data_IF_120538063091
#
_entry.id   IF_120538063091
#
_cell.length_a   1.000
_cell.length_b   1.000
_cell.length_c   1.000
_cell.angle_alpha   90.00
_cell.angle_beta   90.00
_cell.angle_gamma   90.00
#
_symmetry.space_group_name_H-M   'P 1'
#
loop_
_entity.id
_entity.type
_entity.pdbx_description
1 polymer ?
#
# COMPACT_ATOMS: atom_id res chain seq x y z
N UNK A 1 -24.73 -26.82 15.59
CA UNK A 1 -26.04 -26.40 15.74
C UNK A 1 -25.21 -24.93 16.84
N UNK A 2 -25.33 -25.22 18.29
CA UNK A 2 -24.85 -24.46 19.07
C UNK A 2 -23.40 -23.51 18.50
N UNK A 3 -22.33 -23.74 18.23
CA UNK A 3 -21.93 -23.18 17.63
C UNK A 3 -21.97 -22.31 16.78
N UNK A 4 -22.83 -22.75 15.76
CA UNK A 4 -23.56 -21.13 14.73
C UNK A 4 -24.24 -20.68 15.39
N UNK A 5 -25.13 -20.81 16.30
CA UNK A 5 -25.87 -19.98 17.38
C UNK A 5 -24.86 -19.13 18.00
N UNK A 6 -23.60 -19.09 18.69
CA UNK A 6 -22.83 -18.51 19.33
C UNK A 6 -21.96 -17.67 17.94
N UNK A 7 -21.70 -17.69 16.97
CA UNK A 7 -21.30 -17.43 15.88
C UNK A 7 -22.00 -16.30 14.88
N UNK A 8 -23.63 -16.63 15.19
CA UNK A 8 -24.37 -15.58 14.76
C UNK A 8 -24.70 -14.46 15.18
N UNK A 9 -25.07 -14.60 16.71
CA UNK A 9 -25.62 -13.71 17.98
C UNK A 9 -24.62 -13.42 18.82
N UNK A 10 -23.73 -13.93 19.17
CA UNK A 10 -22.55 -13.53 19.70
C UNK A 10 -22.94 -12.95 21.49
N UNK A 11 -23.41 -13.71 21.79
CA UNK A 11 -24.73 -13.69 22.80
C UNK A 11 -23.17 -12.71 24.17
N UNK A 12 -23.73 -12.23 24.89
CA UNK A 12 -23.07 -12.48 26.67
C UNK A 12 -23.00 -13.24 27.12
N UNK A 13 -21.58 -13.24 28.11
CA UNK A 13 -21.81 -14.61 28.92
C UNK A 13 -23.18 -14.48 29.88
N UNK A 14 -23.51 -12.91 30.26
CA UNK A 14 -24.21 -12.77 31.11
C UNK A 14 -25.81 -13.43 31.09
N UNK A 15 -26.38 -13.75 29.44
CA UNK A 15 -27.42 -14.26 29.15
C UNK A 15 -27.15 -16.17 29.75
N UNK A 16 -25.99 -16.46 30.11
CA UNK A 16 -26.44 -17.68 30.64
C UNK A 16 -26.32 -17.39 32.60
N UNK A 17 -27.39 -17.55 32.88
CA UNK A 17 -28.25 -17.47 34.34
C UNK A 17 -27.09 -17.75 35.09
N UNK A 18 -26.62 -17.11 36.06
CA UNK A 18 -25.85 -17.49 37.48
C UNK A 18 -26.55 -18.08 38.71
N UNK A 19 -27.46 -17.90 38.72
CA UNK A 19 -28.33 -18.53 39.69
C UNK A 19 -30.30 -18.60 39.07
N UNK A 20 -30.65 -19.78 39.99
CA UNK A 20 -32.22 -19.57 39.71
C UNK A 20 -32.20 -20.58 38.43
N UNK A 21 -31.56 -21.08 37.66
CA UNK A 21 -31.16 -22.19 36.80
C UNK A 21 -31.57 -23.62 37.50
N UNK A 22 -32.06 -24.67 36.96
CA UNK A 22 -32.39 -26.14 37.85
C UNK A 22 -31.31 -26.93 37.89
N UNK A 23 -30.86 -27.26 39.19
CA UNK A 23 -29.48 -27.74 39.88
C UNK A 23 -28.71 -28.84 39.01
N UNK A 24 -27.54 -27.87 38.86
CA UNK A 24 -26.39 -28.72 37.86
C UNK A 24 -26.44 -27.65 36.53
N UNK A 25 -27.12 -26.75 36.63
CA UNK A 25 -27.17 -25.77 35.43
C UNK A 25 -26.83 -24.75 35.21
N UNK A 26 -26.55 -23.90 36.40
CA UNK A 26 -26.37 -22.03 36.85
C UNK A 26 -25.02 -22.53 36.25
N UNK A 27 -24.18 -20.91 35.43
CA UNK A 27 -23.27 -20.84 34.92
C UNK A 27 -21.79 -21.15 36.17
N UNK A 28 -21.74 -21.07 36.85
CA UNK A 28 -20.69 -21.30 37.80
C UNK A 28 -20.32 -22.71 38.50
N UNK A 29 -22.01 -23.44 37.91
CA UNK A 29 -21.98 -24.62 38.14
C UNK A 29 -20.36 -25.36 37.92
N UNK A 30 -20.19 -26.60 38.71
CA UNK A 30 -19.30 -27.58 37.66
C UNK A 30 -20.31 -28.94 36.92
N UNK A 31 -19.85 -28.78 35.86
CA UNK A 31 -20.61 -30.42 34.92
C UNK A 31 -20.32 -31.23 35.64
N UNK A 32 -21.25 -32.25 35.99
CA UNK A 32 -20.79 -33.26 36.86
C UNK A 32 -21.00 -34.51 35.53
N UNK A 33 -20.14 -35.67 35.68
CA UNK A 33 -19.49 -36.26 36.42
C UNK A 33 -17.87 -35.77 35.71
N UNK A 34 -17.52 -34.79 35.21
CA UNK A 34 -16.21 -34.74 34.61
C UNK A 34 -14.99 -34.43 35.50
N UNK A 35 -14.03 -34.84 35.51
CA UNK A 35 -12.58 -35.08 36.58
C UNK A 35 -11.40 -34.18 35.44
N UNK A 36 -11.00 -33.56 35.59
CA UNK A 36 -11.03 -32.51 36.97
C UNK A 36 -12.13 -31.49 36.46
N UNK A 37 -12.53 -31.06 37.38
CA UNK A 37 -13.48 -30.42 37.86
C UNK A 37 -13.48 -29.15 36.58
N UNK A 38 -14.85 -28.76 36.00
CA UNK A 38 -14.97 -28.04 34.80
C UNK A 38 -16.19 -27.15 34.89
N UNK A 39 -16.38 -25.72 35.03
CA UNK A 39 -17.67 -25.31 35.19
C UNK A 39 -18.61 -24.96 34.04
N UNK A 40 -19.73 -25.06 33.91
CA UNK A 40 -21.02 -24.78 32.72
C UNK A 40 -20.38 -23.29 32.31
N UNK A 41 -19.91 -22.38 32.26
CA UNK A 41 -19.44 -21.06 31.63
C UNK A 41 -18.08 -21.28 31.16
N UNK A 42 -17.28 -21.95 31.18
CA UNK A 42 -16.48 -22.23 30.87
C UNK A 42 -16.33 -22.92 29.27
N UNK A 43 -17.11 -23.51 29.32
CA UNK A 43 -17.90 -24.25 27.95
C UNK A 43 -18.86 -23.24 26.77
N UNK A 44 -19.30 -22.09 27.37
CA UNK A 44 -20.00 -20.95 26.56
C UNK A 44 -19.40 -20.03 25.82
N UNK A 45 -18.10 -20.81 24.89
CA UNK A 45 -17.64 -20.34 24.16
C UNK A 45 -17.12 -20.94 22.97
N UNK A 46 -16.70 -20.26 21.82
CA UNK A 46 -16.26 -20.94 20.48
C UNK A 46 -15.88 -22.29 20.24
N UNK A 47 -16.11 -22.96 19.47
CA UNK A 47 -15.07 -24.12 19.82
C UNK A 47 -14.15 -24.11 19.21
N UNK A 48 -13.57 -23.01 18.46
CA UNK A 48 -12.50 -22.71 17.89
C UNK A 48 -11.35 -22.74 19.09
N UNK A 49 -11.96 -21.72 19.89
CA UNK A 49 -11.29 -21.77 21.72
C UNK A 49 -11.41 -23.27 22.51
N UNK A 50 -11.93 -23.79 22.47
CA UNK A 50 -11.92 -25.08 22.47
C UNK A 50 -10.99 -26.46 21.71
N UNK A 51 -10.49 -25.60 20.65
CA UNK A 51 -9.30 -26.09 19.43
C UNK A 51 -9.69 -26.97 18.60
N UNK A 52 -11.01 -27.28 18.19
CA UNK A 52 -11.55 -27.57 16.85
C UNK A 52 -13.03 -26.57 16.55
N UNK A 53 -12.98 -27.15 15.06
CA UNK A 53 -13.77 -26.25 14.21
C UNK A 53 -14.77 -27.20 13.34
N UNK A 54 -15.98 -26.66 13.02
CA UNK A 54 -16.91 -27.59 12.04
C UNK A 54 -16.47 -26.67 10.32
N UNK A 55 -16.12 -27.35 9.79
CA UNK A 55 -16.04 -27.28 8.13
C UNK A 55 -17.06 -26.86 7.56
N UNK A 56 -18.07 -27.07 7.77
CA UNK A 56 -19.04 -26.90 7.05
C UNK A 56 -20.09 -24.87 7.93
N UNK A 57 -18.71 -24.71 9.01
CA UNK A 57 -18.89 -23.82 9.38
C UNK A 57 -17.51 -22.45 9.10
N UNK A 58 -16.53 -23.14 9.05
CA UNK A 58 -15.56 -21.96 8.47
C UNK A 58 -16.29 -21.48 6.58
N UNK A 59 -15.57 -19.57 7.49
CA UNK A 59 -16.13 -18.65 6.38
C UNK A 59 -15.50 -19.27 5.03
N UNK A 60 -16.35 -19.25 4.03
CA UNK A 60 -15.79 -19.42 2.56
C UNK A 60 -14.99 -17.82 1.94
N UNK A 61 -15.55 -17.04 2.67
CA UNK A 61 -15.47 -15.82 2.05
C UNK A 61 -14.03 -15.43 2.40
N UNK A 62 -13.53 -15.45 3.16
CA UNK A 62 -11.38 -15.43 3.21
C UNK A 62 -10.78 -16.05 1.70
N UNK A 63 -10.83 -17.41 2.28
CA UNK A 63 -10.74 -18.24 0.90
C UNK A 63 -11.28 -18.14 -0.71
N UNK A 64 -12.69 -17.66 -0.70
CA UNK A 64 -13.00 -17.44 -1.80
C UNK A 64 -12.66 -15.55 -1.91
N UNK A 65 -12.29 -15.01 -1.26
CA UNK A 65 -11.69 -13.77 -1.45
C UNK A 65 -10.14 -13.73 -2.26
N UNK A 66 -9.51 -14.80 -1.62
CA UNK A 66 -7.96 -15.36 -2.17
C UNK A 66 -8.21 -15.40 -3.22
N UNK A 67 -8.82 -16.55 -3.68
CA UNK A 67 -9.13 -17.70 -4.54
C UNK A 67 -9.74 -16.46 -6.19
N UNK A 68 -10.43 -15.32 -5.28
CA UNK A 68 -10.86 -14.42 -6.48
C UNK A 68 -9.75 -13.02 -6.98
N UNK A 69 -8.90 -13.00 -5.78
CA UNK A 69 -7.29 -12.81 -6.03
C UNK A 69 -6.47 -12.82 -6.61
N UNK A 70 -6.34 -13.89 -6.55
CA UNK A 70 -5.02 -15.26 -7.18
C UNK A 70 -4.93 -14.86 -8.27
N UNK A 71 -6.04 -14.65 -9.51
CA UNK A 71 -5.96 -14.76 -10.48
C UNK A 71 -5.26 -13.15 -10.90
N UNK A 72 -5.64 -11.96 -10.39
CA UNK A 72 -4.96 -10.44 -10.48
C UNK A 72 -3.41 -10.87 -10.03
N UNK A 73 -2.87 -11.30 -8.92
CA UNK A 73 -1.60 -11.48 -8.40
C UNK A 73 -0.98 -11.59 -9.35
N UNK A 74 -1.03 -13.00 -9.82
CA UNK A 74 -0.26 -13.60 -10.71
C UNK A 74 -0.34 -12.81 -11.87
N UNK A 75 -1.44 -12.08 -12.72
CA UNK A 75 -1.19 -11.76 -14.04
C UNK A 75 -0.14 -10.11 -13.39
N UNK A 76 -0.52 -9.56 -12.11
CA UNK A 76 0.54 -8.57 -11.66
C UNK A 76 2.11 -8.97 -11.49
N UNK A 77 2.37 -10.19 -11.32
CA UNK A 77 3.87 -10.81 -11.12
C UNK A 77 4.20 -10.87 -12.19
N UNK A 78 3.29 -11.50 -12.94
CA UNK A 78 4.16 -11.95 -15.01
C UNK A 78 4.49 -10.46 -15.16
N UNK A 79 3.82 -9.09 -15.51
CA UNK A 79 4.27 -7.92 -15.50
C UNK A 79 5.33 -7.08 -15.39
N UNK A 80 5.17 -7.75 -13.37
CA UNK A 80 6.43 -7.14 -12.90
C UNK A 80 7.52 -6.22 -13.60
N UNK A 81 8.67 -7.77 -14.21
CA UNK A 81 9.67 -7.53 -14.69
C UNK A 81 9.89 -6.76 -15.70
N UNK A 82 8.81 -6.44 -16.48
CA UNK A 82 8.60 -5.51 -17.90
C UNK A 82 8.28 -4.02 -17.40
N UNK A 83 7.88 -3.88 -16.24
CA UNK A 83 7.75 -2.60 -15.70
C UNK A 83 9.06 -2.17 -14.93
N UNK A 84 9.64 -2.89 -14.43
CA UNK A 84 10.78 -2.22 -13.38
C UNK A 84 11.92 -2.48 -14.65
N UNK A 85 12.25 -3.17 -16.07
CA UNK A 85 12.86 -3.17 -16.98
C UNK A 85 12.51 -1.33 -17.39
N UNK A 86 11.12 -1.30 -17.56
CA UNK A 86 11.22 0.00 -18.51
C UNK A 86 11.04 1.25 -17.73
N UNK A 87 10.83 1.19 -16.26
CA UNK A 87 11.77 2.15 -15.56
C UNK A 87 13.07 2.13 -15.36
N UNK A 88 13.89 1.39 -15.53
CA UNK A 88 14.92 1.69 -15.57
C UNK A 88 15.87 2.34 -16.91
N UNK A 89 15.74 1.60 -17.68
CA UNK A 89 15.21 2.26 -19.24
C UNK A 89 15.44 3.82 -19.32
N UNK A 90 13.99 4.29 -18.64
CA UNK A 90 14.02 5.13 -19.23
C UNK A 90 14.79 5.70 -17.89
N UNK A 91 15.40 5.83 -17.15
CA UNK A 91 16.23 6.16 -16.12
C UNK A 91 17.47 6.80 -16.36
N UNK A 92 17.75 5.76 -17.82
CA UNK A 92 19.14 5.65 -18.36
C UNK A 92 18.87 6.80 -19.22
N UNK A 93 18.04 6.78 -19.95
CA UNK A 93 17.65 7.42 -21.09
C UNK A 93 17.35 9.46 -20.47
N UNK A 94 16.74 9.06 -19.65
CA UNK A 94 16.64 10.26 -18.95
C UNK A 94 17.94 11.25 -18.41
N UNK A 95 18.51 10.32 -17.82
CA UNK A 95 19.98 10.54 -17.26
C UNK A 95 21.18 11.11 -18.57
N UNK A 96 21.23 10.13 -19.79
CA UNK A 96 21.73 10.79 -21.06
C UNK A 96 21.37 11.76 -21.39
N UNK A 97 20.61 11.76 -21.63
CA UNK A 97 19.75 13.28 -22.53
C UNK A 97 19.64 14.41 -21.62
N UNK A 98 19.69 14.18 -19.67
CA UNK A 98 20.23 15.40 -19.29
C UNK A 98 21.38 15.82 -19.00
N UNK A 99 22.25 14.85 -19.15
CA UNK A 99 23.54 14.91 -19.60
C UNK A 99 24.22 15.93 -20.59
N UNK A 100 23.86 15.41 -21.74
CA UNK A 100 24.29 16.40 -22.89
C UNK A 100 23.63 17.31 -23.03
N UNK A 101 22.54 17.61 -22.79
CA UNK A 101 22.12 18.95 -22.41
C UNK A 101 22.59 20.37 -21.89
N UNK A 102 23.40 19.49 -20.37
CA UNK A 102 24.18 20.07 -19.57
C UNK A 102 25.42 20.16 -20.48
N UNK A 103 26.08 19.57 -21.03
CA UNK A 103 27.07 19.45 -21.61
C UNK A 103 27.59 20.47 -22.84
N UNK A 104 26.02 20.72 -23.16
CA UNK A 104 26.08 21.69 -24.47
C UNK A 104 25.84 23.26 -23.78
N UNK A 105 25.00 22.81 -22.53
CA UNK A 105 24.86 24.58 -21.99
C UNK A 105 26.38 24.68 -21.54
N UNK A 106 27.16 23.92 -20.93
CA UNK A 106 28.45 24.19 -20.17
C UNK A 106 29.59 24.66 -21.67
N UNK A 107 29.85 24.12 -22.71
CA UNK A 107 29.97 24.12 -24.02
C UNK A 107 29.78 26.05 -24.57
N UNK A 108 28.61 26.11 -24.58
CA UNK A 108 28.23 27.38 -24.82
C UNK A 108 28.52 28.24 -24.29
N UNK A 109 28.69 28.19 -22.76
CA UNK A 109 28.97 29.21 -21.68
C UNK A 109 31.03 29.82 -21.80
N UNK A 110 31.53 28.34 -22.03
CA UNK A 110 32.78 28.72 -22.26
C UNK A 110 33.20 29.36 -23.34
N UNK A 111 32.66 29.29 -24.85
CA UNK A 111 33.11 29.93 -25.80
C UNK A 111 32.57 31.47 -26.08
N UNK A 112 31.52 31.66 -24.80
CA UNK A 112 31.03 33.16 -24.80
C UNK A 112 31.64 34.04 -23.89
N UNK A 113 33.05 34.10 -24.30
CA UNK A 113 34.08 34.97 -23.46
C UNK A 113 34.98 35.91 -24.45
N UNK A 114 34.66 35.97 -25.44
CA UNK A 114 35.42 36.54 -26.95
C UNK A 114 34.84 37.20 -27.30
N UNK A 115 33.50 38.20 -26.75
CA UNK A 115 33.38 39.37 -27.34
C UNK A 115 33.22 40.50 -26.71
N UNK A 116 34.74 40.98 -27.01
CA UNK A 116 35.13 42.01 -26.34
C UNK A 116 33.80 43.49 -27.63
N UNK A 117 33.17 44.20 -27.20
CA UNK A 117 32.61 45.04 -28.32
C UNK A 117 33.71 46.34 -27.96
N UNK A 118 34.53 46.18 -29.69
CA UNK A 118 35.47 47.68 -29.71
C UNK A 118 34.33 49.05 -29.37
N UNK A 119 34.46 49.25 -28.47
CA UNK A 119 34.58 50.84 -28.43
C UNK A 119 35.07 51.64 -29.39
N UNK A 120 34.27 52.97 -29.61
CA UNK A 120 34.45 53.96 -30.61
C UNK A 120 35.24 54.53 -30.04
N UNK A 121 35.86 55.18 -30.78
CA UNK A 121 37.00 56.55 -31.26
C UNK A 121 37.49 56.93 -31.93
N UNK A 122 37.09 57.82 -33.40
CA UNK A 122 37.86 58.50 -33.89
C UNK A 122 37.31 59.67 -34.30
N UNK A 123 36.81 61.05 -34.16
CA UNK A 123 35.88 62.12 -34.42
C UNK A 123 36.36 62.22 -36.12
N UNK A 124 35.74 62.89 -36.48
CA UNK A 124 36.10 63.65 -37.27
C UNK A 124 35.53 63.93 -39.08
N UNK A 125 34.26 64.20 -38.46
CA UNK A 125 33.77 65.11 -40.43
C UNK A 125 32.94 66.01 -40.01
N UNK A 126 33.30 67.01 -39.34
CA UNK A 126 33.23 68.53 -39.55
C UNK A 126 34.05 68.93 -40.51
N UNK A 127 33.11 69.34 -42.00
CA UNK A 127 32.95 69.96 -42.60
C UNK A 127 32.29 70.26 -44.37
N UNK A 128 31.44 71.53 -44.41
CA UNK A 128 31.04 72.16 -45.52
C UNK A 128 29.96 71.47 -46.22
N UNK A 129 29.05 71.96 -45.61
CA UNK A 129 27.89 72.50 -46.68
C UNK A 129 28.71 73.36 -48.16
N UNK A 130 28.13 73.57 -49.25
CA UNK A 130 28.07 73.82 -50.36
C UNK A 130 27.84 73.57 -51.56
N UNK A 131 26.21 73.50 -51.92
CA UNK A 131 25.40 74.80 -53.08
C UNK A 131 25.56 74.31 -54.33
N UNK A 132 24.66 73.98 -55.14
CA UNK A 132 24.01 73.94 -56.52
C UNK A 132 25.55 75.06 -57.21
N UNK A 133 25.65 74.75 -58.74
CA UNK A 133 24.65 74.92 -59.94
C UNK A 133 25.09 74.09 -60.95
#
# INVERSE_FOLDING_TARGET
IFERWLRRHRPMLEVYPAANAPIGHNRENYMVPFIPLYRNGEFFKSSRELGYDYEYLQEPALQSFLDFLTPYLQQARQIWAWLVGAAVVGGIVTAVLTGLLKACRKKKRGTSSEIQPLLIESEDYNNITYQSN
#
